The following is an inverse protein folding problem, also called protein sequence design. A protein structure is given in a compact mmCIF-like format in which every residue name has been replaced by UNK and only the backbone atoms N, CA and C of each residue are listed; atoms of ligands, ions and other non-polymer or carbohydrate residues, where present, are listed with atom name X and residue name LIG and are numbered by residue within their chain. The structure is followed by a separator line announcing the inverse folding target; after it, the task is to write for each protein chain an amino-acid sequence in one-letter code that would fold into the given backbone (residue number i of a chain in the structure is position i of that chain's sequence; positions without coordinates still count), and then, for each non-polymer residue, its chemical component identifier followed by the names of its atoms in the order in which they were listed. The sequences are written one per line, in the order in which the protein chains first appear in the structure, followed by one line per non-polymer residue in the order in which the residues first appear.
data_IF_043612585352
#
_entry.id   IF_043612585352
#
_cell.length_a   1.000
_cell.length_b   1.000
_cell.length_c   1.000
_cell.angle_alpha   90.00
_cell.angle_beta   90.00
_cell.angle_gamma   90.00
#
_symmetry.space_group_name_H-M   'P 1'
#
loop_
_entity.id
_entity.type
_entity.pdbx_description
1 polymer ?
#
# COMPACT_ATOMS: atom_id res chain seq x y z
N UNK A 1 27.75 -1.98 -11.40
CA UNK A 1 26.73 -2.59 -11.79
C UNK A 1 25.97 -1.37 -10.99
N UNK A 2 25.02 -0.90 -12.16
CA UNK A 2 24.65 0.77 -11.83
C UNK A 2 23.63 1.05 -10.94
N UNK A 3 23.18 1.67 -9.92
CA UNK A 3 22.36 2.26 -9.01
C UNK A 3 20.80 1.81 -8.92
N UNK A 4 20.62 0.48 -8.26
CA UNK A 4 19.27 0.30 -8.06
C UNK A 4 18.27 1.28 -6.90
N UNK A 5 18.43 2.36 -7.88
CA UNK A 5 17.78 3.53 -6.61
C UNK A 5 16.30 2.81 -7.12
N UNK A 6 15.31 2.16 -6.71
CA UNK A 6 14.15 1.92 -7.59
C UNK A 6 13.30 2.30 -6.15
N UNK A 7 13.90 3.09 -5.22
CA UNK A 7 12.97 3.79 -4.18
C UNK A 7 12.71 5.30 -4.72
N UNK A 8 12.19 4.75 -6.28
CA UNK A 8 11.03 6.11 -6.91
C UNK A 8 10.11 6.29 -5.20
N UNK A 9 10.17 7.24 -4.64
CA UNK A 9 8.81 7.44 -3.94
C UNK A 9 7.61 7.33 -4.90
N UNK A 10 6.89 6.32 -4.79
CA UNK A 10 5.63 5.81 -5.57
C UNK A 10 4.81 7.11 -4.58
N UNK A 11 3.99 7.86 -5.37
CA UNK A 11 2.95 8.29 -4.44
C UNK A 11 1.62 7.78 -4.36
N UNK A 12 1.30 7.26 -2.76
CA UNK A 12 0.45 6.33 -2.65
C UNK A 12 -1.12 6.87 -3.19
N UNK A 13 -1.06 8.52 -3.43
CA UNK A 13 -2.28 9.44 -3.63
C UNK A 13 -2.44 8.99 -5.52
N UNK A 14 -1.69 8.92 -6.20
CA UNK A 14 -2.16 8.45 -7.60
C UNK A 14 -1.84 6.63 -8.19
N UNK A 15 -3.15 6.79 -8.61
CA UNK A 15 -3.64 5.26 -9.01
C UNK A 15 -2.46 5.06 -10.13
N UNK A 16 -2.37 5.69 -11.01
CA UNK A 16 -1.79 4.95 -12.19
C UNK A 16 -0.02 4.69 -11.72
N UNK A 17 0.50 5.79 -10.66
CA UNK A 17 1.78 5.50 -10.15
C UNK A 17 2.01 4.08 -9.20
N UNK A 18 0.75 3.54 -8.26
CA UNK A 18 0.59 2.68 -7.82
C UNK A 18 0.34 1.23 -8.43
N UNK A 19 -0.47 1.58 -10.19
CA UNK A 19 -0.64 0.58 -11.19
C UNK A 19 0.90 0.14 -11.87
N UNK A 20 1.32 0.96 -12.06
CA UNK A 20 2.60 0.78 -12.31
C UNK A 20 3.89 -0.10 -11.33
N UNK A 21 3.45 0.73 -10.03
CA UNK A 21 4.40 -0.41 -9.07
C UNK A 21 3.90 -2.27 -8.75
N UNK A 22 2.72 -1.96 -8.84
CA UNK A 22 1.61 -3.44 -8.82
C UNK A 22 2.41 -4.03 -9.78
N UNK A 23 2.71 -3.45 -11.26
CA UNK A 23 2.85 -4.76 -12.05
C UNK A 23 3.83 -4.79 -12.51
N UNK A 24 4.95 -3.83 -12.02
CA UNK A 24 6.31 -4.35 -11.84
C UNK A 24 6.63 -5.38 -11.37
N UNK A 25 6.10 -5.02 -9.64
CA UNK A 25 6.14 -6.22 -8.83
C UNK A 25 5.78 -7.86 -9.45
N UNK A 26 4.54 -7.50 -10.08
CA UNK A 26 3.91 -8.78 -10.61
C UNK A 26 5.25 -9.46 -11.79
N UNK A 27 5.74 -8.57 -12.86
CA UNK A 27 6.31 -9.03 -13.78
C UNK A 27 7.64 -9.44 -13.20
N UNK A 28 8.05 -8.60 -11.81
CA UNK A 28 9.65 -9.33 -11.15
C UNK A 28 9.22 -11.09 -10.89
N UNK A 29 8.08 -11.09 -9.62
CA UNK A 29 8.11 -12.39 -9.36
C UNK A 29 7.73 -13.04 -10.40
N UNK A 30 7.47 -13.24 -11.31
CA UNK A 30 6.64 -14.13 -12.24
C UNK A 30 7.83 -14.28 -13.13
N UNK A 31 8.71 -13.00 -13.25
CA UNK A 31 10.48 -13.09 -13.81
C UNK A 31 11.15 -14.09 -13.74
N UNK A 32 10.99 -14.33 -12.29
CA UNK A 32 12.01 -15.30 -11.19
C UNK A 32 11.62 -17.07 -11.46
N UNK A 33 10.33 -17.25 -12.13
CA UNK A 33 10.01 -18.18 -12.60
C UNK A 33 10.05 -18.56 -13.55
N UNK A 34 10.65 -20.02 -14.40
CA UNK A 34 11.34 -19.91 -15.70
C UNK A 34 9.85 -20.36 -16.80
N UNK A 35 8.99 -21.20 -16.00
CA UNK A 35 7.72 -22.00 -16.54
C UNK A 35 6.16 -20.42 -16.57
N UNK A 36 6.47 -19.61 -15.97
CA UNK A 36 5.41 -18.61 -15.47
C UNK A 36 5.28 -17.34 -16.98
N UNK A 37 4.48 -17.34 -17.23
CA UNK A 37 4.36 -15.91 -18.40
C UNK A 37 4.34 -14.88 -17.63
N UNK A 38 4.81 -13.41 -18.51
CA UNK A 38 4.15 -12.34 -18.00
C UNK A 38 2.93 -11.94 -17.68
N UNK A 39 2.64 -11.58 -16.92
CA UNK A 39 1.10 -11.12 -16.13
C UNK A 39 0.61 -10.03 -16.85
N UNK A 40 -0.53 -9.99 -17.28
CA UNK A 40 -1.08 -8.95 -17.85
C UNK A 40 -2.48 -8.32 -17.15
N UNK A 41 -2.44 -9.29 -16.47
CA UNK A 41 -3.71 -8.87 -15.36
C UNK A 41 -3.39 -9.44 -14.25
N UNK A 42 -4.52 -9.43 -13.31
CA UNK A 42 -4.66 -10.09 -11.54
C UNK A 42 -4.61 -11.98 -11.81
N UNK A 43 -5.51 -11.63 -12.97
CA UNK A 43 -6.10 -13.00 -13.24
C UNK A 43 -4.81 -14.13 -14.00
N UNK A 44 -4.10 -13.47 -14.26
CA UNK A 44 -3.04 -14.51 -14.64
C UNK A 44 -1.98 -14.80 -13.56
N UNK A 45 -2.26 -14.63 -12.16
CA UNK A 45 -1.28 -14.68 -11.15
C UNK A 45 -1.96 -15.87 -10.44
N UNK A 46 -1.03 -17.03 -9.99
CA UNK A 46 -1.20 -17.44 -9.05
C UNK A 46 -1.47 -17.24 -7.86
N UNK A 47 -2.61 -17.87 -6.70
CA UNK A 47 -2.62 -17.50 -5.61
C UNK A 47 -1.38 -17.41 -4.46
N UNK A 48 -0.46 -18.18 -5.29
CA UNK A 48 0.98 -17.86 -4.20
C UNK A 48 1.31 -16.60 -4.92
N UNK A 49 1.66 -16.53 -6.11
CA UNK A 49 2.11 -15.17 -6.52
C UNK A 49 1.60 -13.84 -6.34
N UNK A 50 -0.14 -13.73 -6.40
CA UNK A 50 -0.92 -12.68 -5.37
C UNK A 50 -0.50 -12.58 -4.08
N UNK A 51 -0.04 -13.47 -3.03
CA UNK A 51 1.25 -13.09 -1.45
C UNK A 51 1.79 -12.46 -2.01
N UNK A 52 2.64 -12.71 -2.82
CA UNK A 52 4.43 -12.71 -2.71
C UNK A 52 4.17 -10.85 -3.26
N UNK A 53 3.32 -10.97 -4.74
CA UNK A 53 3.05 -9.18 -4.67
C UNK A 53 2.55 -8.64 -3.71
N UNK A 54 1.62 -9.23 -3.02
CA UNK A 54 1.38 -7.70 -1.50
C UNK A 54 1.77 -7.75 -0.47
N UNK A 55 2.94 -9.12 -0.09
CA UNK A 55 4.46 -8.80 0.58
C UNK A 55 5.09 -7.83 0.08
N UNK A 56 5.17 -8.30 -1.32
CA UNK A 56 6.27 -6.78 -1.24
C UNK A 56 5.68 -5.42 -1.75
N UNK A 57 4.70 -5.26 -1.99
CA UNK A 57 3.94 -3.92 -1.67
C UNK A 57 3.57 -3.37 -0.14
N UNK A 58 3.22 -4.53 0.46
CA UNK A 58 3.57 -4.35 2.23
C UNK A 58 4.97 -3.50 2.37
N UNK A 59 6.24 -4.62 2.17
CA UNK A 59 7.39 -4.12 2.41
C UNK A 59 7.82 -2.50 1.82
N UNK A 60 6.98 -2.28 0.49
CA UNK A 60 7.41 -1.33 -0.36
C UNK A 60 6.60 0.51 0.82
N UNK A 61 5.22 -0.05 0.63
CA UNK A 61 4.57 1.15 1.30
C UNK A 61 4.46 1.15 2.16
N UNK A 62 4.67 -0.07 3.43
CA UNK A 62 4.20 -0.04 5.19
C UNK A 62 2.83 0.27 5.26
N UNK A 63 2.53 -0.37 4.41
CA UNK A 63 0.86 -0.85 4.80
C UNK A 63 0.78 -2.31 4.85
N UNK A 64 -0.06 -2.69 5.55
CA UNK A 64 -0.58 -3.80 6.49
C UNK A 64 -1.90 -4.39 5.42
N UNK A 65 -1.54 -4.57 4.06
CA UNK A 65 -2.17 -4.96 2.70
C UNK A 65 -2.26 -6.44 2.41
N UNK A 66 -2.02 -7.30 3.11
CA UNK A 66 -2.57 -8.76 3.08
C UNK A 66 -3.36 -8.72 4.14
N UNK A 67 -3.63 -8.27 5.07
CA UNK A 67 -4.84 -8.16 6.43
C UNK A 67 -5.40 -7.41 5.65
N UNK A 68 -5.91 -6.42 4.96
CA UNK A 68 -7.03 -5.61 4.19
C UNK A 68 -7.64 -6.53 3.05
N UNK A 69 -6.64 -6.98 2.09
CA UNK A 69 -6.79 -8.13 1.08
C UNK A 69 -8.39 -9.11 1.49
N UNK A 70 -8.68 -9.33 2.97
CA UNK A 70 -10.02 -9.73 2.84
C UNK A 70 -11.08 -8.90 2.08
N UNK A 71 -11.16 -7.74 2.36
CA UNK A 71 -12.26 -6.69 1.92
C UNK A 71 -11.54 -6.71 0.76
N UNK A 72 -11.27 -7.08 -0.14
CA UNK A 72 -10.86 -7.13 -1.78
C UNK A 72 -11.66 -8.21 -2.43
N UNK A 73 -12.79 -7.64 -2.26
CA UNK A 73 -14.19 -8.32 -2.84
C UNK A 73 -13.96 -8.59 -4.92
N UNK A 74 -13.43 -7.80 -5.70
CA UNK A 74 -14.10 -6.91 -7.09
C UNK A 74 -12.85 -6.82 -7.65
N UNK A 75 -11.69 -7.41 -8.51
CA UNK A 75 -11.05 -7.18 -8.86
C UNK A 75 -10.17 -7.84 -9.83
N UNK A 76 -10.37 -7.63 -11.55
CA UNK A 76 -9.10 -8.30 -12.41
C UNK A 76 -8.03 -7.79 -12.91
N UNK A 77 -7.66 -6.19 -12.42
CA UNK A 77 -6.64 -5.67 -13.31
C UNK A 77 -5.62 -5.17 -12.38
N UNK A 78 -4.74 -4.72 -12.50
CA UNK A 78 -3.34 -4.61 -11.97
C UNK A 78 -4.53 -2.84 -11.22
N UNK A 79 -5.08 -2.11 -12.01
CA UNK A 79 -5.52 -0.84 -11.59
C UNK A 79 -6.62 -1.25 -10.69
N UNK A 80 -7.61 -2.07 -10.48
CA UNK A 80 -8.19 -1.99 -9.30
C UNK A 80 -7.43 -2.47 -7.96
N UNK A 81 -6.22 -3.09 -7.86
CA UNK A 81 -6.06 -3.26 -6.88
C UNK A 81 -5.22 -2.49 -6.59
N UNK A 82 -4.54 -1.45 -7.57
CA UNK A 82 -3.67 -0.30 -7.01
C UNK A 82 -4.90 0.74 -6.59
N UNK A 83 -6.32 0.84 -7.47
CA UNK A 83 -7.25 1.75 -6.60
C UNK A 83 -7.79 1.41 -5.38
N UNK A 84 -7.26 0.06 -4.78
CA UNK A 84 -7.90 -0.52 -3.42
C UNK A 84 -6.51 0.13 -2.64
N UNK A 85 -5.52 0.37 -2.92
CA UNK A 85 -4.28 0.49 -2.18
C UNK A 85 -4.50 1.88 -1.95
N UNK A 86 -4.48 2.92 -3.14
CA UNK A 86 -4.58 4.51 -2.99
C UNK A 86 -5.72 4.68 -1.86
N UNK A 87 -7.26 3.85 -1.69
CA UNK A 87 -8.47 4.00 -1.05
C UNK A 87 -7.80 4.13 0.66
N UNK A 88 -6.77 2.56 0.91
CA UNK A 88 -6.42 2.37 2.03
C UNK A 88 -5.31 3.49 2.73
N UNK A 89 -4.65 3.81 1.47
CA UNK A 89 -3.42 4.73 2.30
C UNK A 89 -4.36 5.97 2.55
N UNK A 90 -5.26 6.56 1.97
CA UNK A 90 -6.08 7.57 1.97
C UNK A 90 -7.14 7.57 3.58
N UNK A 91 -7.63 6.16 3.87
CA UNK A 91 -8.43 5.69 5.23
C UNK A 91 -6.97 6.25 6.11
N UNK A 92 -5.66 5.56 6.23
CA UNK A 92 -5.13 5.52 6.94
C UNK A 92 -4.27 7.15 7.22
N UNK A 93 -4.16 7.37 6.01
CA UNK A 93 -4.41 9.54 6.42
C UNK A 93 -5.44 10.10 7.31
N UNK A 94 -6.56 9.58 6.77
CA UNK A 94 -7.69 10.26 7.15
C UNK A 94 -7.78 9.96 8.70
N UNK A 95 -7.40 8.43 9.09
CA UNK A 95 -7.08 7.82 10.58
C UNK A 95 -5.93 8.68 11.70
N UNK A 96 -4.97 8.73 10.83
CA UNK A 96 -4.32 9.48 11.41
C UNK A 96 -4.32 10.95 11.91
N UNK A 97 -5.05 11.75 10.90
CA UNK A 97 -5.43 13.41 11.06
C UNK A 97 -7.21 13.30 12.09
N UNK A 98 -7.65 11.86 12.42
CA UNK A 98 -8.64 11.85 13.33
C UNK A 98 -7.89 11.51 15.03
N UNK A 99 -6.81 11.13 14.85
CA UNK A 99 -6.34 10.52 15.62
C UNK A 99 -5.40 11.83 16.49
N UNK A 100 -5.33 13.48 16.07
CA UNK A 100 -4.62 13.91 16.51
C UNK A 100 -5.99 14.92 17.50
N UNK A 101 -6.45 14.47 18.56
CA UNK A 101 -7.32 15.12 19.72
C UNK A 101 -6.25 15.94 19.78
N UNK A 102 -6.45 17.71 19.92
CA UNK A 102 -5.17 18.55 20.56
C UNK A 102 -5.89 18.49 22.05
N UNK A 103 -4.81 17.76 22.74
CA UNK A 103 -4.57 17.47 24.18
C UNK A 103 -4.74 18.99 24.43
N UNK A 104 -5.69 19.65 24.69
CA UNK A 104 -6.45 20.74 25.56
C UNK A 104 -5.51 20.68 27.25
N UNK A 105 -4.08 21.28 26.94
CA UNK A 105 -3.34 21.65 28.51
C UNK A 105 -4.54 21.50 29.60
N UNK A 106 -5.12 21.57 30.36
CA UNK A 106 -5.59 21.53 31.42
C UNK A 106 -5.20 21.98 32.76
N UNK A 107 -4.57 23.01 32.03
CA UNK A 107 -3.50 23.50 33.11
C UNK A 107 -2.99 24.70 33.27
N UNK A 108 -4.39 25.48 34.27
CA UNK A 108 -4.30 27.14 34.62
C UNK A 108 -5.14 26.91 35.31
N UNK A 109 -5.48 26.99 37.41
CA UNK A 109 -4.11 27.57 37.61
C UNK A 109 -4.60 27.37 39.26
N UNK A 110 -4.19 26.38 40.31
CA UNK A 110 -4.39 26.78 41.46
C UNK A 110 -2.64 26.59 41.92
N UNK A 111 -2.83 28.53 42.21
CA UNK A 111 -2.65 28.71 43.99
C UNK A 111 -2.79 29.65 44.36
N UNK A 112 -3.42 29.97 45.21
CA UNK A 112 -3.51 31.17 46.67
C UNK A 112 -4.23 32.45 46.72
N UNK A 113 -4.80 32.13 47.72
CA UNK A 113 -5.08 33.75 48.36
C UNK A 113 -6.09 34.23 48.52
N UNK A 114 -7.12 34.06 49.52
CA UNK A 114 -7.59 34.84 50.37
C UNK A 114 -7.94 34.14 51.96
#
# INVERSE_FOLDING_TARGET
MSDNNLAAKVDLTLVDEVEEMVRNTAQLICAEQPDVPEPQSLMDLDSFSMVQILLELENTTGMQLLERFENFREGETFRDLAAFVVTLAAEDDAAAAAGEQPDTPAGAQDPARN
#
